data_IF_826062558503
#
_entry.id   IF_826062558503
#
_cell.length_a   1.000
_cell.length_b   1.000
_cell.length_c   1.000
_cell.angle_alpha   90.00
_cell.angle_beta   90.00
_cell.angle_gamma   90.00
#
_symmetry.space_group_name_H-M   'P 1'
#
loop_
_entity.id
_entity.type
_entity.pdbx_description
1 polymer ?
#
# COMPACT_ATOMS: atom_id res chain seq x y z
N UNK A 1 28.99 13.55 61.14
CA UNK A 1 29.47 12.35 62.17
C UNK A 1 30.57 11.41 62.04
N UNK A 2 31.57 11.52 62.19
CA UNK A 2 33.06 10.76 62.11
C UNK A 2 33.92 10.66 61.53
N UNK A 3 34.90 11.28 61.49
CA UNK A 3 36.24 11.66 62.44
C UNK A 3 36.29 9.81 62.71
N UNK A 4 37.40 9.81 62.16
CA UNK A 4 38.19 8.53 63.21
C UNK A 4 38.80 7.55 62.12
N UNK A 5 40.36 7.89 61.73
CA UNK A 5 42.00 7.10 62.57
C UNK A 5 41.98 6.64 61.93
N UNK A 6 43.86 7.12 61.84
CA UNK A 6 44.83 5.85 61.87
C UNK A 6 46.00 6.99 61.99
N UNK A 7 46.83 7.37 62.76
CA UNK A 7 47.77 7.32 62.44
C UNK A 7 49.03 6.17 62.29
N UNK A 8 49.73 5.94 62.13
CA UNK A 8 51.44 5.18 62.12
C UNK A 8 52.40 6.13 61.59
N UNK A 9 53.02 6.95 61.68
CA UNK A 9 54.61 7.17 62.44
C UNK A 9 55.37 6.27 61.53
N UNK A 10 56.37 6.74 61.12
CA UNK A 10 58.23 6.86 61.39
C UNK A 10 58.65 6.30 60.13
N UNK A 11 59.48 7.60 59.77
CA UNK A 11 60.85 7.61 59.87
C UNK A 11 61.36 7.24 58.38
N UNK A 12 61.79 8.73 57.45
CA UNK A 12 63.66 8.73 57.11
C UNK A 12 63.18 9.95 56.53
N UNK A 13 63.89 10.54 56.99
CA UNK A 13 64.36 12.27 56.41
C UNK A 13 65.52 11.85 55.47
N UNK A 14 64.68 12.46 54.11
CA UNK A 14 65.46 12.54 52.86
C UNK A 14 65.24 14.25 52.70
N UNK A 15 66.36 14.81 53.20
CA UNK A 15 66.34 16.36 52.98
C UNK A 15 65.92 16.44 51.69
N UNK A 16 65.12 16.90 50.87
CA UNK A 16 65.07 16.63 49.44
C UNK A 16 65.37 18.22 49.62
N UNK A 17 66.91 18.64 48.95
CA UNK A 17 67.24 20.34 48.57
C UNK A 17 66.45 20.53 47.74
N UNK A 18 66.01 22.27 48.11
CA UNK A 18 65.26 22.91 47.33
C UNK A 18 65.96 23.15 45.60
N UNK A 19 64.84 22.52 44.97
CA UNK A 19 65.35 22.99 43.08
C UNK A 19 66.22 24.16 42.99
N UNK A 20 67.17 24.25 42.89
CA UNK A 20 67.90 25.98 42.47
C UNK A 20 67.20 26.38 40.86
N UNK A 21 67.34 27.42 41.63
CA UNK A 21 66.41 28.54 40.12
C UNK A 21 66.93 28.42 38.93
N UNK A 22 68.05 27.59 38.42
CA UNK A 22 68.34 27.39 37.44
C UNK A 22 67.71 25.94 36.86
N UNK A 23 67.05 24.97 37.98
CA UNK A 23 66.68 23.66 37.23
C UNK A 23 65.41 24.15 36.87
N UNK A 24 64.40 25.03 37.23
CA UNK A 24 63.07 25.61 37.08
C UNK A 24 63.18 25.81 35.54
N UNK A 25 63.94 26.89 35.52
CA UNK A 25 64.48 27.76 34.06
C UNK A 25 64.70 26.54 32.88
N UNK A 26 65.27 25.43 33.45
CA UNK A 26 65.99 24.98 32.56
C UNK A 26 64.28 23.96 32.28
N UNK A 27 64.09 23.45 32.68
CA UNK A 27 62.36 22.82 32.78
C UNK A 27 61.37 23.71 32.46
N UNK A 28 61.46 24.38 32.55
CA UNK A 28 60.52 25.36 31.65
C UNK A 28 60.43 25.71 30.21
N UNK A 29 61.91 25.83 29.70
CA UNK A 29 62.53 26.10 28.62
C UNK A 29 62.33 24.99 27.83
N UNK A 30 62.38 23.90 28.43
CA UNK A 30 62.12 22.23 28.47
C UNK A 30 60.97 21.77 27.71
N UNK A 31 59.98 22.78 28.66
CA UNK A 31 58.21 22.31 28.05
C UNK A 31 57.98 22.88 27.26
N UNK A 32 58.16 24.43 27.64
CA UNK A 32 57.91 25.23 25.99
C UNK A 32 58.65 24.67 24.34
N UNK A 33 59.50 23.97 24.24
CA UNK A 33 60.40 23.47 23.52
C UNK A 33 59.65 22.49 22.92
N UNK A 34 58.66 21.51 23.91
CA UNK A 34 58.31 20.67 23.74
C UNK A 34 57.03 20.67 23.31
N UNK A 35 55.95 21.86 23.88
CA UNK A 35 54.70 22.85 23.51
C UNK A 35 54.78 22.57 22.26
N UNK A 36 55.71 24.16 21.75
CA UNK A 36 56.11 24.07 20.48
C UNK A 36 56.44 23.20 19.59
N UNK A 37 57.31 22.15 19.49
CA UNK A 37 56.97 20.90 18.82
C UNK A 37 55.48 20.63 18.54
N UNK A 38 54.80 19.90 19.64
CA UNK A 38 53.45 19.69 19.22
C UNK A 38 52.90 20.39 18.75
N UNK A 39 53.15 21.35 18.71
CA UNK A 39 52.14 23.03 18.17
C UNK A 39 52.64 22.73 16.61
N UNK A 40 53.88 22.23 16.56
CA UNK A 40 54.22 22.38 14.56
C UNK A 40 53.62 21.21 14.43
N UNK A 41 53.65 19.92 15.01
CA UNK A 41 52.99 18.83 14.36
C UNK A 41 51.66 18.51 14.16
N UNK A 42 51.04 19.41 15.09
CA UNK A 42 49.34 18.74 15.30
C UNK A 42 48.70 20.05 15.03
N UNK A 43 49.01 21.24 14.53
CA UNK A 43 48.59 22.12 13.90
C UNK A 43 47.96 22.14 12.77
N UNK A 44 49.18 21.39 11.73
CA UNK A 44 48.82 21.01 10.30
C UNK A 44 47.97 20.34 10.27
N UNK A 45 47.77 19.10 10.75
CA UNK A 45 46.77 17.97 11.28
C UNK A 45 45.17 18.45 11.41
N UNK A 46 45.69 19.33 12.34
CA UNK A 46 44.04 20.32 12.64
C UNK A 46 43.49 21.00 11.34
N UNK A 47 44.29 21.42 10.75
CA UNK A 47 43.84 22.41 9.47
C UNK A 47 43.77 21.63 8.48
N UNK A 48 44.06 20.14 8.06
CA UNK A 48 44.05 19.26 7.30
C UNK A 48 42.47 18.91 7.49
N UNK A 49 42.21 18.38 9.14
CA UNK A 49 41.08 18.17 9.70
C UNK A 49 40.12 19.10 9.02
N UNK A 50 40.09 20.43 8.99
CA UNK A 50 39.24 21.35 9.00
C UNK A 50 39.00 21.65 7.16
N UNK A 51 39.97 21.36 6.76
CA UNK A 51 39.83 21.73 5.05
C UNK A 51 39.10 20.59 4.52
N UNK A 52 39.50 19.47 4.96
CA UNK A 52 38.77 17.95 5.10
C UNK A 52 37.12 18.22 4.90
N UNK A 53 36.66 18.48 6.00
CA UNK A 53 35.60 19.07 6.82
C UNK A 53 34.48 19.91 5.90
N UNK A 54 35.61 21.05 5.56
CA UNK A 54 34.89 21.94 4.49
C UNK A 54 34.84 21.25 2.83
N UNK A 55 35.58 20.64 2.67
CA UNK A 55 35.44 20.16 1.07
C UNK A 55 34.12 18.99 1.33
N UNK A 56 34.06 17.92 2.36
CA UNK A 56 32.92 16.97 2.79
C UNK A 56 32.13 17.75 2.43
N UNK A 57 31.78 18.89 2.94
CA UNK A 57 30.86 19.79 3.59
C UNK A 57 30.27 20.14 2.40
N UNK A 58 31.00 20.90 1.41
CA UNK A 58 30.80 21.46 0.08
C UNK A 58 30.28 20.17 -0.97
N UNK A 59 31.30 18.97 -0.94
CA UNK A 59 30.63 17.88 -1.84
C UNK A 59 29.27 17.58 -1.43
N UNK A 60 28.66 17.31 0.43
CA UNK A 60 27.83 17.08 0.15
C UNK A 60 26.01 18.08 0.02
N UNK A 61 26.81 19.04 0.00
CA UNK A 61 25.67 20.64 0.01
C UNK A 61 25.51 20.53 -1.62
N UNK A 62 26.43 20.36 -2.89
CA UNK A 62 25.75 20.53 -4.02
C UNK A 62 25.20 19.41 -4.43
N UNK A 63 24.77 18.23 -3.89
CA UNK A 63 23.65 17.12 -3.96
C UNK A 63 22.22 17.51 -3.46
N UNK A 64 22.91 18.35 -2.34
CA UNK A 64 21.54 18.82 -1.67
C UNK A 64 20.49 19.95 -1.79
N UNK A 65 21.45 20.61 -2.25
CA UNK A 65 21.05 21.80 -3.33
C UNK A 65 20.58 21.67 -4.92
N UNK A 66 20.68 20.31 -5.45
CA UNK A 66 20.52 19.62 -6.77
C UNK A 66 18.77 18.83 -6.61
N UNK A 67 18.99 18.61 -5.25
CA UNK A 67 17.87 17.71 -4.73
C UNK A 67 16.94 18.66 -4.19
N UNK A 68 17.14 19.77 -3.63
CA UNK A 68 15.91 20.67 -3.09
C UNK A 68 15.17 21.67 -4.32
N UNK A 69 15.80 21.72 -5.49
CA UNK A 69 15.50 22.17 -6.28
C UNK A 69 14.45 20.87 -7.52
N UNK A 70 15.05 19.80 -7.22
CA UNK A 70 13.98 18.73 -7.93
C UNK A 70 12.94 18.32 -7.00
N UNK A 71 13.06 19.04 -5.46
CA UNK A 71 12.45 18.64 -4.39
C UNK A 71 11.31 19.60 -4.83
N UNK A 72 11.29 20.84 -5.06
CA UNK A 72 10.12 21.67 -5.69
C UNK A 72 9.28 21.14 -6.77
N UNK A 73 9.82 21.08 -7.44
CA UNK A 73 8.94 20.27 -8.86
C UNK A 73 8.00 19.53 -8.68
N UNK A 74 8.01 18.52 -7.41
CA UNK A 74 7.36 17.32 -7.11
C UNK A 74 6.54 17.49 -5.71
N UNK A 75 5.45 18.34 -5.47
CA UNK A 75 4.92 18.31 -4.27
C UNK A 75 3.74 17.25 -4.39
N UNK A 76 3.42 16.50 -3.56
CA UNK A 76 2.13 15.55 -3.88
C UNK A 76 1.59 15.44 -2.44
N UNK A 77 0.28 15.42 -1.91
CA UNK A 77 -0.26 15.70 -0.37
C UNK A 77 -0.79 14.84 -1.15
N UNK A 78 -0.94 13.79 0.44
CA UNK A 78 -2.29 12.76 0.47
C UNK A 78 -2.84 13.70 1.73
N UNK A 79 -4.21 13.68 1.97
CA UNK A 79 -4.84 14.04 3.44
C UNK A 79 -5.77 12.58 3.91
N UNK A 80 -4.99 11.99 4.75
CA UNK A 80 -5.84 10.88 5.46
C UNK A 80 -6.55 11.12 6.76
N UNK A 81 -7.62 10.52 7.05
CA UNK A 81 -7.88 10.93 8.08
C UNK A 81 -7.94 9.37 8.95
N UNK A 82 -7.61 8.91 10.02
CA UNK A 82 -7.11 8.28 11.09
C UNK A 82 -7.79 7.77 11.91
N UNK A 83 -7.70 6.90 13.02
CA UNK A 83 -8.38 6.50 14.04
C UNK A 83 -7.43 5.33 14.89
N UNK A 84 -7.08 6.30 16.10
CA UNK A 84 -6.59 5.59 17.17
C UNK A 84 -7.55 4.67 17.93
N UNK A 85 -7.18 3.65 18.27
CA UNK A 85 -7.90 3.02 18.89
C UNK A 85 -7.79 2.41 20.14
N UNK A 86 -6.42 2.18 20.13
CA UNK A 86 -5.77 1.28 21.61
C UNK A 86 -4.48 2.22 22.14
N UNK A 87 -4.25 2.30 23.11
CA UNK A 87 -2.95 2.57 23.65
C UNK A 87 -1.84 1.43 23.59
N UNK A 88 -2.12 0.31 23.37
CA UNK A 88 -1.16 -0.39 23.70
C UNK A 88 -0.30 -0.68 22.04
N UNK A 89 -0.44 -0.29 21.44
CA UNK A 89 0.50 0.07 20.25
C UNK A 89 -0.15 1.08 20.12
N UNK A 90 0.48 2.92 20.00
CA UNK A 90 0.29 3.72 19.25
C UNK A 90 0.89 3.61 17.82
N UNK A 91 1.27 2.89 17.21
CA UNK A 91 2.35 3.20 16.02
C UNK A 91 0.55 3.23 15.08
N UNK A 92 0.33 4.24 14.41
CA UNK A 92 -0.16 4.18 13.36
C UNK A 92 0.44 4.23 12.09
N UNK A 93 0.69 3.01 10.90
CA UNK A 93 1.04 2.85 9.68
C UNK A 93 -0.17 3.89 8.90
N UNK A 94 0.80 4.91 7.83
CA UNK A 94 0.74 5.59 7.12
C UNK A 94 0.40 5.25 5.51
N UNK A 95 1.81 3.88 5.71
CA UNK A 95 1.88 3.61 4.48
C UNK A 95 2.21 2.15 4.84
N UNK A 96 2.20 1.08 4.16
CA UNK A 96 2.60 -0.14 4.62
C UNK A 96 4.18 -0.42 4.47
N UNK A 97 4.39 -1.02 5.77
CA UNK A 97 5.68 -1.40 6.53
C UNK A 97 7.11 -1.69 5.11
N UNK A 98 6.58 -2.67 4.10
CA UNK A 98 7.36 -2.72 2.92
C UNK A 98 7.40 -1.98 1.10
N UNK A 99 6.34 -0.90 1.79
CA UNK A 99 6.61 0.27 0.70
C UNK A 99 7.74 0.91 0.81
N UNK A 100 8.97 0.52 0.51
CA UNK A 100 10.03 1.23 0.51
C UNK A 100 10.01 2.34 -0.73
N UNK A 101 9.21 2.50 -1.93
CA UNK A 101 10.02 3.20 -2.83
C UNK A 101 9.70 5.02 -2.37
N UNK A 102 9.40 5.87 -1.10
CA UNK A 102 9.34 6.77 -0.51
C UNK A 102 10.34 6.75 0.24
N UNK A 103 11.37 7.85 -0.41
CA UNK A 103 12.99 7.84 0.55
C UNK A 103 12.71 8.57 1.61
N UNK A 104 13.22 8.19 2.71
CA UNK A 104 13.54 8.62 3.82
C UNK A 104 13.37 10.04 4.33
N UNK A 105 13.75 11.13 3.29
CA UNK A 105 13.66 11.81 2.78
C UNK A 105 13.28 12.81 2.75
N UNK A 106 11.85 12.45 1.84
CA UNK A 106 10.68 12.89 1.30
C UNK A 106 9.52 13.05 1.41
N UNK A 107 9.73 12.46 2.76
CA UNK A 107 8.37 12.50 3.49
C UNK A 107 7.92 13.50 4.58
N UNK A 108 7.04 14.50 4.65
CA UNK A 108 6.96 15.16 5.44
C UNK A 108 5.24 14.59 6.31
N UNK A 109 5.38 15.25 7.80
CA UNK A 109 3.45 14.47 7.89
C UNK A 109 3.35 15.83 9.05
N UNK A 110 2.34 16.61 8.50
CA UNK A 110 1.79 17.88 9.53
C UNK A 110 0.32 16.80 9.82
N UNK A 111 0.14 17.02 11.51
CA UNK A 111 -0.72 16.92 12.09
C UNK A 111 -1.14 18.08 13.76
N UNK A 112 -2.56 18.38 13.42
CA UNK A 112 -2.93 19.78 13.77
C UNK A 112 -2.17 20.53 13.66
N UNK A 113 -1.65 21.37 12.52
CA UNK A 113 -0.68 22.14 11.99
C UNK A 113 0.50 22.00 12.66
N UNK A 114 1.32 21.09 13.02
CA UNK A 114 2.62 21.18 13.29
C UNK A 114 3.34 19.95 12.18
N UNK A 115 3.99 20.42 11.75
CA UNK A 115 4.72 19.63 10.55
C UNK A 115 6.25 18.79 10.83
N UNK A 116 6.23 17.44 11.12
CA UNK A 116 7.64 16.68 11.59
C UNK A 116 7.67 16.21 9.95
N UNK A 117 9.57 16.09 9.97
CA UNK A 117 10.22 15.42 8.87
C UNK A 117 9.61 13.29 9.96
N UNK A 118 9.28 12.83 9.08
CA UNK A 118 9.20 11.57 9.52
C UNK A 118 10.10 10.53 8.62
N UNK A 119 10.98 9.67 9.36
CA UNK A 119 11.71 8.95 9.05
C UNK A 119 11.45 7.32 8.79
N UNK A 120 10.06 7.14 9.58
CA UNK A 120 9.68 6.13 9.25
C UNK A 120 7.85 5.71 8.68
N UNK A 121 7.71 5.10 7.99
CA UNK A 121 6.01 4.80 7.92
C UNK A 121 4.90 4.61 8.94
N UNK A 122 4.89 5.34 10.45
CA UNK A 122 4.50 5.14 11.12
C UNK A 122 4.47 6.57 11.75
N UNK A 123 3.88 6.50 13.01
CA UNK A 123 3.95 7.65 14.18
C UNK A 123 3.06 7.59 15.29
N UNK A 124 3.50 7.52 16.38
CA UNK A 124 2.97 7.01 17.54
C UNK A 124 2.08 8.14 17.73
N UNK A 125 0.65 8.08 17.88
CA UNK A 125 -0.08 9.03 19.20
C UNK A 125 -0.17 8.66 20.07
N UNK A 126 -0.27 10.30 21.00
CA UNK A 126 -0.42 9.83 22.62
C UNK A 126 -1.71 9.78 23.45
N UNK A 127 -2.80 9.81 22.34
CA UNK A 127 -4.17 9.85 23.04
C UNK A 127 -4.97 8.60 21.32
N UNK A 128 -5.98 8.12 21.86
CA UNK A 128 -7.20 7.50 21.54
C UNK A 128 -8.14 8.74 20.64
N UNK A 129 -8.45 8.84 19.39
CA UNK A 129 -9.12 9.84 18.79
C UNK A 129 -9.00 9.78 17.38
N UNK A 130 -9.53 10.93 16.27
CA UNK A 130 -9.14 10.78 15.01
C UNK A 130 -8.66 11.93 14.75
N UNK A 131 -7.72 11.41 13.99
CA UNK A 131 -6.90 12.61 13.22
C UNK A 131 -7.22 12.62 11.71
N UNK A 132 -6.75 13.90 11.63
CA UNK A 132 -6.41 14.94 10.07
C UNK A 132 -4.71 14.71 9.97
N UNK A 133 -4.58 13.91 9.09
CA UNK A 133 -3.09 13.85 8.53
C UNK A 133 -2.73 14.15 7.34
N UNK A 134 -1.70 15.05 7.08
CA UNK A 134 -1.33 15.60 5.71
C UNK A 134 -0.33 15.05 5.66
N UNK A 135 0.23 14.00 4.61
CA UNK A 135 1.39 13.58 3.97
C UNK A 135 1.67 14.53 2.97
N UNK A 136 3.06 14.88 2.95
CA UNK A 136 3.33 15.55 1.58
C UNK A 136 4.66 14.49 1.38
N UNK A 137 5.03 14.37 -0.20
CA UNK A 137 6.05 13.62 -0.76
C UNK A 137 6.51 14.08 -1.84
N UNK A 138 8.16 14.24 -2.15
CA UNK A 138 8.54 15.01 -3.22
C UNK A 138 8.86 14.13 -4.45
N UNK A 139 8.54 12.58 -4.37
CA UNK A 139 9.25 11.83 -5.71
C UNK A 139 7.70 11.92 -6.21
N UNK A 140 7.92 11.31 -7.35
CA UNK A 140 7.39 10.62 -8.39
C UNK A 140 7.38 9.13 -8.38
N UNK A 141 5.75 8.66 -7.97
CA UNK A 141 5.45 7.30 -8.22
C UNK A 141 5.50 6.39 -9.38
N UNK A 142 6.51 5.42 -9.14
CA UNK A 142 6.10 3.94 -10.46
C UNK A 142 5.77 3.28 -10.31
N UNK A 143 5.12 3.22 -9.04
CA UNK A 143 4.29 2.11 -8.55
C UNK A 143 3.16 2.55 -7.44
N UNK A 144 1.83 2.13 -7.05
CA UNK A 144 1.30 2.13 -5.65
C UNK A 144 1.11 0.55 -4.99
N UNK A 145 1.95 -0.38 -5.96
CA UNK A 145 1.95 -1.67 -5.16
C UNK A 145 2.11 -1.90 -3.66
N UNK A 146 1.40 -2.43 -2.77
CA UNK A 146 1.30 -2.45 -1.47
C UNK A 146 1.25 -1.07 -0.57
N UNK A 147 1.20 0.06 -1.21
CA UNK A 147 1.03 1.43 -0.76
C UNK A 147 0.46 1.50 0.64
N UNK A 148 -0.88 1.09 0.48
CA UNK A 148 -1.64 1.27 1.64
C UNK A 148 -1.85 -0.31 2.72
N UNK A 149 -1.21 -1.07 1.79
CA UNK A 149 -1.99 -2.70 2.37
C UNK A 149 -1.60 -2.56 3.81
N UNK A 150 -2.59 -3.18 4.24
CA UNK A 150 -2.99 -3.33 6.27
C UNK A 150 -2.73 -1.86 6.24
N UNK A 151 -3.45 -1.40 5.65
CA UNK A 151 -2.91 0.15 6.75
C UNK A 151 -4.63 0.54 7.70
N UNK A 152 -4.65 -0.62 8.46
CA UNK A 152 -5.96 -0.74 8.91
C UNK A 152 -6.65 0.89 9.58
N UNK A 153 -5.75 1.71 10.24
CA UNK A 153 -6.39 2.98 10.92
C UNK A 153 -6.94 4.27 10.11
N UNK A 154 -6.78 3.79 8.59
CA UNK A 154 -7.52 5.07 7.69
C UNK A 154 -8.59 4.50 7.57
N UNK A 155 -9.55 5.88 7.52
CA UNK A 155 -10.84 5.94 7.99
C UNK A 155 -11.45 6.84 6.36
N UNK A 156 -10.41 7.82 6.23
CA UNK A 156 -10.92 8.58 4.68
C UNK A 156 -9.70 9.00 4.26
N UNK A 157 -9.51 8.91 3.13
CA UNK A 157 -7.97 9.11 2.03
C UNK A 157 -8.41 9.82 0.61
N UNK A 158 -7.60 10.77 0.89
CA UNK A 158 -7.78 11.94 -0.25
C UNK A 158 -6.62 11.79 -0.95
N UNK A 159 -6.22 11.21 -2.12
CA UNK A 159 -5.56 10.80 -3.06
C UNK A 159 -5.57 12.01 -4.15
N UNK A 160 -6.18 12.23 -4.34
CA UNK A 160 -6.39 13.65 -5.58
C UNK A 160 -5.37 14.70 -6.10
N UNK A 161 -4.50 14.22 -5.39
CA UNK A 161 -3.16 15.38 -4.95
C UNK A 161 -2.24 14.81 -5.59
N UNK A 162 -2.28 13.30 -5.79
CA UNK A 162 -1.32 12.72 -6.27
C UNK A 162 -1.17 12.22 -7.93
N UNK A 163 0.48 12.39 -8.41
CA UNK A 163 0.62 12.11 -9.59
C UNK A 163 0.65 10.42 -9.67
N UNK A 164 -0.42 9.79 -10.59
CA UNK A 164 -0.15 8.45 -11.03
C UNK A 164 0.27 8.05 -12.53
N UNK A 165 0.38 9.37 -13.26
CA UNK A 165 1.20 9.33 -14.44
C UNK A 165 2.20 8.14 -14.90
N UNK A 166 2.97 7.98 -14.24
CA UNK A 166 4.27 6.80 -14.52
C UNK A 166 3.81 5.49 -13.39
N UNK A 167 2.66 4.94 -12.94
CA UNK A 167 2.05 4.24 -11.90
C UNK A 167 1.95 2.69 -13.07
N UNK A 168 2.19 1.74 -12.27
CA UNK A 168 2.65 0.74 -13.49
C UNK A 168 1.69 -0.74 -12.86
N UNK A 169 1.51 -0.91 -11.40
CA UNK A 169 1.00 -1.65 -10.80
C UNK A 169 0.39 -0.72 -9.33
N UNK A 170 -1.03 -1.42 -9.33
CA UNK A 170 -1.98 -0.74 -8.00
C UNK A 170 -2.00 -2.23 -7.68
N UNK A 171 -1.56 -3.30 -7.57
CA UNK A 171 -1.44 -4.72 -6.97
C UNK A 171 -1.38 -4.17 -5.33
N UNK A 172 -2.50 -5.18 -4.72
CA UNK A 172 -2.48 -4.44 -2.98
C UNK A 172 -2.27 -3.36 -2.58
N UNK A 173 -2.91 -2.51 -3.57
CA UNK A 173 -2.42 -0.82 -3.34
C UNK A 173 -3.71 0.11 -1.88
N UNK A 174 -4.58 -0.62 -1.64
CA UNK A 174 -5.55 -0.38 -0.54
C UNK A 174 -6.23 -2.38 0.48
N UNK A 175 -4.92 -3.45 -0.27
CA UNK A 175 -5.45 -4.31 0.77
C UNK A 175 -5.58 -4.54 2.34
N UNK A 176 -6.78 -5.27 2.33
CA UNK A 176 -6.81 -4.81 3.96
C UNK A 176 -7.19 -3.32 4.62
N UNK A 177 -7.45 -2.55 4.18
CA UNK A 177 -7.62 -1.25 4.59
C UNK A 177 -8.92 -1.19 5.44
N UNK A 178 -9.32 -2.34 6.56
CA UNK A 178 -10.60 -2.27 6.58
C UNK A 178 -11.27 -1.67 7.50
N UNK A 179 -10.84 -0.05 7.47
CA UNK A 179 -11.85 0.87 8.13
C UNK A 179 -11.81 2.37 7.14
N UNK A 180 -11.45 1.57 5.79
CA UNK A 180 -11.71 2.86 5.19
C UNK A 180 -12.92 3.02 4.25
N UNK A 181 -13.52 4.07 4.81
CA UNK A 181 -14.67 4.42 4.61
C UNK A 181 -15.77 4.88 3.11
N UNK A 182 -14.57 6.51 2.95
CA UNK A 182 -13.90 6.89 1.91
C UNK A 182 -12.53 7.05 1.03
N UNK A 183 -12.83 7.40 -0.02
CA UNK A 183 -11.69 7.41 -0.83
C UNK A 183 -12.23 8.28 -1.49
N UNK A 184 -10.80 9.09 -1.88
CA UNK A 184 -11.15 10.64 -3.46
C UNK A 184 -9.87 10.29 -4.41
N UNK A 185 -9.88 9.45 -5.27
CA UNK A 185 -8.92 8.64 -6.45
C UNK A 185 -8.72 9.48 -7.28
N UNK A 186 -9.91 11.14 -6.95
CA UNK A 186 -9.30 12.73 -8.04
C UNK A 186 -8.87 12.17 -9.50
N UNK A 187 -7.65 12.75 -9.59
CA UNK A 187 -6.92 12.84 -10.73
C UNK A 187 -6.02 11.53 -11.15
N UNK A 188 -6.77 10.40 -10.91
CA UNK A 188 -5.58 8.88 -11.09
C UNK A 188 -5.54 9.20 -12.53
N UNK A 189 -4.47 8.65 -12.97
CA UNK A 189 -4.04 8.49 -14.26
C UNK A 189 -3.57 6.95 -14.01
N UNK A 190 -4.49 6.28 -14.99
CA UNK A 190 -4.40 4.85 -14.98
C UNK A 190 -3.57 4.03 -16.32
N UNK A 191 -3.49 4.78 -16.84
CA UNK A 191 -2.93 4.34 -18.46
C UNK A 191 -1.83 3.49 -18.64
N UNK A 192 -1.10 3.69 -17.97
CA UNK A 192 0.09 2.62 -17.87
C UNK A 192 0.02 1.45 -16.39
N UNK A 193 -1.27 1.71 -15.93
CA UNK A 193 -1.13 0.44 -15.24
C UNK A 193 -1.67 -1.35 -15.71
N UNK A 194 -1.39 -2.32 -15.73
CA UNK A 194 -0.79 -3.54 -15.82
C UNK A 194 -1.20 -4.59 -14.72
N UNK A 195 -1.52 -4.50 -13.34
CA UNK A 195 -1.86 -5.00 -12.43
C UNK A 195 -2.65 -4.24 -11.64
N UNK A 196 -4.04 -4.59 -11.57
CA UNK A 196 -5.01 -3.93 -10.06
C UNK A 196 -4.79 -5.03 -9.40
N UNK A 197 -4.70 -6.17 -9.32
CA UNK A 197 -5.15 -7.32 -8.41
C UNK A 197 -5.00 -6.92 -7.29
N UNK A 198 -6.06 -7.63 -6.38
CA UNK A 198 -6.51 -7.27 -4.97
C UNK A 198 -6.00 -5.59 -4.34
N UNK A 199 -6.64 -4.91 -5.49
CA UNK A 199 -6.26 -3.33 -5.12
C UNK A 199 -7.37 -2.79 -3.95
N UNK A 200 -8.16 -3.50 -4.21
CA UNK A 200 -9.47 -3.15 -2.96
C UNK A 200 -10.14 -4.67 -1.69
N UNK A 201 -8.99 -5.57 -2.33
CA UNK A 201 -9.29 -6.77 -1.00
C UNK A 201 -9.40 -6.56 0.03
N UNK A 202 -10.59 -6.94 0.68
CA UNK A 202 -10.77 -6.44 2.26
C UNK A 202 -11.28 -5.04 2.95
N UNK A 203 -11.02 -4.43 2.24
CA UNK A 203 -11.92 -3.30 2.17
C UNK A 203 -13.26 -3.18 3.09
N UNK A 204 -13.48 -3.68 4.37
CA UNK A 204 -14.76 -3.89 4.79
C UNK A 204 -15.64 -3.07 5.12
N UNK A 205 -15.66 -1.65 5.48
CA UNK A 205 -16.07 -0.23 5.96
C UNK A 205 -16.44 0.63 4.30
N UNK A 206 -15.76 0.12 3.22
CA UNK A 206 -15.99 1.00 2.25
C UNK A 206 -17.56 0.68 1.52
N UNK A 207 -18.42 1.59 1.14
CA UNK A 207 -19.58 0.85 0.76
C UNK A 207 -19.89 1.13 -0.64
N UNK A 208 -19.40 2.26 -1.04
CA UNK A 208 -19.66 2.65 -2.58
C UNK A 208 -18.10 2.85 -3.26
N UNK A 209 -17.58 2.78 -4.57
CA UNK A 209 -16.25 3.38 -5.09
C UNK A 209 -17.10 3.29 -6.58
N UNK A 210 -16.20 5.01 -7.07
CA UNK A 210 -16.53 5.02 -8.12
C UNK A 210 -14.87 5.39 -9.04
N UNK A 211 -14.80 3.86 -9.90
CA UNK A 211 -13.59 4.30 -10.55
C UNK A 211 -13.81 4.40 -12.44
N UNK A 212 -15.18 5.32 -12.74
CA UNK A 212 -15.02 5.73 -13.77
C UNK A 212 -13.78 6.08 -14.76
N UNK A 213 -13.16 6.65 -13.79
CA UNK A 213 -12.28 7.45 -14.53
C UNK A 213 -11.01 6.76 -14.35
N UNK A 214 -11.09 5.38 -14.82
CA UNK A 214 -9.75 4.10 -14.65
C UNK A 214 -9.79 4.01 -16.05
N UNK A 215 -8.76 3.97 -16.60
CA UNK A 215 -8.26 3.43 -17.95
C UNK A 215 -7.82 2.11 -17.50
N UNK A 216 -8.36 1.26 -17.88
CA UNK A 216 -8.00 -0.37 -17.58
C UNK A 216 -7.66 -0.88 -18.59
N UNK A 217 -7.20 -0.21 -19.95
CA UNK A 217 -6.87 -0.97 -21.34
C UNK A 217 -5.56 -1.69 -21.28
N UNK A 218 -4.73 -1.28 -20.20
CA UNK A 218 -3.52 -2.02 -20.16
C UNK A 218 -3.46 -3.06 -18.92
N UNK A 219 -4.78 -3.37 -18.39
CA UNK A 219 -4.59 -4.33 -17.47
C UNK A 219 -4.41 -5.61 -17.53
N UNK A 220 -3.91 -6.33 -17.07
CA UNK A 220 -3.94 -8.03 -17.21
C UNK A 220 -4.39 -8.66 -16.77
N UNK A 221 -4.47 -8.20 -15.01
CA UNK A 221 -4.66 -8.60 -13.67
C UNK A 221 -5.64 -8.15 -13.09
N UNK A 222 -6.68 -8.35 -12.70
CA UNK A 222 -7.99 -8.09 -12.05
C UNK A 222 -8.71 -8.90 -10.88
N UNK A 223 -7.58 -10.26 -10.61
CA UNK A 223 -7.78 -11.16 -9.49
C UNK A 223 -8.28 -10.25 -8.04
N UNK A 224 -8.74 -10.98 -7.48
CA UNK A 224 -9.69 -10.06 -6.24
C UNK A 224 -9.58 -9.00 -5.59
N UNK A 225 -9.72 -8.19 -7.14
CA UNK A 225 -10.02 -6.37 -6.94
C UNK A 225 -10.57 -5.88 -6.02
N UNK A 226 -11.79 -6.62 -5.81
CA UNK A 226 -13.09 -6.53 -4.46
C UNK A 226 -13.40 -6.94 -3.62
N UNK A 227 -12.96 -8.11 -3.83
CA UNK A 227 -12.65 -9.49 -2.73
C UNK A 227 -12.62 -9.21 -1.10
N UNK A 228 -13.89 -9.86 -0.57
CA UNK A 228 -14.32 -9.53 0.87
C UNK A 228 -14.69 -8.10 1.50
N UNK A 229 -14.77 -7.36 0.43
CA UNK A 229 -15.60 -6.17 0.76
C UNK A 229 -16.76 -6.23 1.10
N UNK A 230 -16.89 -6.72 2.33
CA UNK A 230 -18.60 -6.99 2.88
C UNK A 230 -19.29 -5.71 2.34
N UNK A 231 -19.05 -5.08 2.65
CA UNK A 231 -20.05 -3.89 2.94
C UNK A 231 -20.29 -2.92 1.59
N UNK A 232 -19.68 -3.35 0.14
CA UNK A 232 -19.37 -3.10 -1.26
C UNK A 232 -21.09 -3.49 -1.51
N UNK A 233 -21.57 -1.97 -1.80
CA UNK A 233 -23.19 -2.35 -2.07
C UNK A 233 -23.19 -1.41 -3.61
N UNK A 234 -22.38 -0.57 -4.05
CA UNK A 234 -22.29 0.19 -5.01
C UNK A 234 -20.80 0.01 -5.63
N UNK A 235 -20.60 -0.11 -6.93
CA UNK A 235 -19.43 0.00 -7.78
C UNK A 235 -19.94 0.64 -9.27
N UNK A 236 -19.16 2.09 -9.37
CA UNK A 236 -19.01 2.09 -11.38
C UNK A 236 -17.79 2.04 -11.60
N UNK A 237 -17.97 0.71 -12.50
CA UNK A 237 -16.82 0.91 -13.59
C UNK A 237 -17.09 0.93 -14.93
N UNK A 238 -18.51 1.55 -15.12
CA UNK A 238 -18.96 1.71 -16.53
C UNK A 238 -17.91 2.44 -17.58
N UNK A 239 -16.47 2.61 -17.24
CA UNK A 239 -15.55 2.89 -18.61
C UNK A 239 -14.39 1.98 -18.00
N UNK A 240 -14.69 0.67 -17.61
CA UNK A 240 -13.69 -0.47 -17.86
C UNK A 240 -13.57 -1.10 -19.40
N UNK A 241 -12.59 -1.20 -19.62
CA UNK A 241 -12.01 -2.01 -20.86
C UNK A 241 -11.14 -2.99 -20.58
N UNK A 242 -11.67 -4.17 -20.52
CA UNK A 242 -11.36 -5.77 -20.20
C UNK A 242 -10.12 -6.07 -21.59
N UNK A 243 -10.06 -5.82 -22.02
CA UNK A 243 -9.73 -6.77 -23.43
C UNK A 243 -8.69 -7.14 -23.23
N UNK A 244 -7.66 -6.89 -22.22
CA UNK A 244 -6.38 -7.35 -22.09
C UNK A 244 -6.46 -8.22 -21.07
N UNK A 245 -7.20 -7.89 -20.31
CA UNK A 245 -7.66 -9.03 -18.93
C UNK A 245 -7.01 -10.62 -19.10
N UNK A 246 -6.59 -11.04 -18.50
CA UNK A 246 -6.19 -12.88 -18.59
C UNK A 246 -6.72 -13.21 -17.30
N UNK A 247 -7.30 -12.87 -16.36
CA UNK A 247 -7.40 -13.18 -14.53
C UNK A 247 -8.73 -12.45 -14.23
N UNK A 248 -9.62 -12.76 -13.58
CA UNK A 248 -10.24 -12.12 -13.49
C UNK A 248 -11.53 -13.17 -11.98
N UNK A 249 -10.17 -14.49 -11.56
CA UNK A 249 -10.54 -15.05 -10.30
C UNK A 249 -11.13 -14.09 -8.95
N UNK A 250 -12.32 -14.51 -8.62
CA UNK A 250 -13.00 -13.77 -7.39
C UNK A 250 -12.74 -12.27 -7.31
N UNK A 251 -12.89 -11.69 -8.75
CA UNK A 251 -12.96 -10.40 -8.59
C UNK A 251 -13.97 -9.85 -7.57
N UNK A 252 -15.19 -10.42 -7.07
CA UNK A 252 -16.50 -10.09 -6.49
C UNK A 252 -16.80 -10.89 -5.48
N UNK A 253 -15.91 -11.56 -5.18
CA UNK A 253 -15.92 -12.62 -4.14
C UNK A 253 -16.62 -12.22 -2.49
N UNK A 254 -17.48 -12.35 -2.21
CA UNK A 254 -18.07 -11.88 -0.76
C UNK A 254 -18.21 -9.99 -0.76
N UNK A 255 -18.43 -9.71 -1.94
CA UNK A 255 -19.05 -8.38 -2.08
C UNK A 255 -20.43 -8.38 -1.47
N UNK A 256 -21.10 -7.39 -1.45
CA UNK A 256 -22.54 -6.98 -0.80
C UNK A 256 -23.34 -6.18 -1.69
N UNK A 257 -23.02 -6.43 -3.18
CA UNK A 257 -23.80 -5.51 -4.53
C UNK A 257 -25.17 -5.74 -4.92
N UNK A 258 -25.62 -4.76 -4.87
CA UNK A 258 -27.17 -4.56 -4.70
C UNK A 258 -27.07 -4.69 -6.32
N UNK A 259 -26.25 -4.28 -7.19
CA UNK A 259 -26.55 -4.57 -9.02
C UNK A 259 -25.03 -4.54 -9.44
N UNK A 260 -24.92 -4.89 -10.41
CA UNK A 260 -23.67 -5.44 -11.22
C UNK A 260 -24.09 -5.05 -12.67
N UNK A 261 -23.53 -4.02 -13.40
CA UNK A 261 -23.40 -4.10 -14.72
C UNK A 261 -21.62 -4.35 -15.07
N UNK A 262 -21.78 -5.33 -16.06
CA UNK A 262 -20.47 -5.88 -16.79
C UNK A 262 -21.18 -5.97 -17.91
N UNK A 263 -21.92 -5.09 -18.73
CA UNK A 263 -22.11 -5.54 -19.87
C UNK A 263 -20.95 -4.65 -20.98
N UNK A 264 -19.91 -3.84 -20.64
CA UNK A 264 -18.65 -3.32 -21.34
C UNK A 264 -17.94 -4.51 -21.58
N UNK A 265 -17.67 -5.17 -20.55
CA UNK A 265 -16.71 -6.52 -20.28
C UNK A 265 -16.71 -7.41 -21.31
N UNK A 266 -14.89 -7.22 -22.03
CA UNK A 266 -14.44 -8.29 -22.88
C UNK A 266 -14.07 -9.25 -22.43
N UNK A 267 -14.19 -10.28 -22.08
CA UNK A 267 -13.78 -11.85 -21.79
C UNK A 267 -12.65 -12.63 -22.42
N UNK A 268 -12.87 -12.23 -23.73
CA UNK A 268 -12.23 -12.91 -25.02
C UNK A 268 -10.62 -13.51 -24.45
N UNK A 269 -9.95 -12.91 -23.96
CA UNK A 269 -8.31 -13.81 -23.61
C UNK A 269 -8.42 -13.91 -21.61
N UNK A 270 -10.04 -13.67 -20.89
CA UNK A 270 -10.04 -14.27 -19.90
C UNK A 270 -9.82 -15.75 -19.46
N UNK A 271 -8.83 -16.68 -19.14
CA UNK A 271 -8.85 -18.28 -19.20
C UNK A 271 -8.70 -18.49 -17.54
N UNK A 272 -8.96 -17.26 -16.57
CA UNK A 272 -9.42 -17.79 -15.08
C UNK A 272 -10.72 -16.66 -14.61
N UNK A 273 -11.74 -17.35 -14.13
CA UNK A 273 -13.23 -16.56 -13.80
C UNK A 273 -13.65 -17.62 -12.81
N UNK A 274 -12.84 -18.66 -11.34
CA UNK A 274 -13.17 -19.30 -10.85
C UNK A 274 -13.49 -18.30 -9.77
N UNK A 275 -14.79 -18.31 -8.99
CA UNK A 275 -15.45 -17.74 -8.16
C UNK A 275 -15.33 -16.30 -8.16
N UNK A 276 -15.80 -15.64 -9.51
CA UNK A 276 -15.44 -14.29 -9.97
C UNK A 276 -16.94 -13.79 -9.03
N UNK A 277 -18.23 -14.31 -8.66
CA UNK A 277 -19.13 -13.44 -8.60
C UNK A 277 -19.65 -14.66 -7.24
N UNK A 278 -19.27 -15.22 -6.77
CA UNK A 278 -19.22 -15.78 -5.64
C UNK A 278 -19.83 -15.01 -3.93
N UNK A 279 -20.89 -15.55 -3.53
CA UNK A 279 -21.57 -14.42 -2.30
C UNK A 279 -21.56 -13.33 -2.85
N UNK A 280 -22.11 -12.56 -3.36
CA UNK A 280 -22.14 -11.27 -3.51
C UNK A 280 -22.93 -10.71 -3.25
N UNK A 281 -23.77 -11.26 -1.96
CA UNK A 281 -24.89 -10.44 -1.16
C UNK A 281 -26.10 -10.17 -1.68
N UNK A 282 -26.41 -9.54 -1.99
CA UNK A 282 -27.90 -9.08 -2.31
C UNK A 282 -28.07 -9.05 -3.45
N UNK A 283 -27.33 -9.27 -4.56
CA UNK A 283 -27.57 -9.36 -5.76
C UNK A 283 -28.63 -10.40 -6.68
N UNK A 284 -29.52 -9.44 -7.27
CA UNK A 284 -30.62 -10.23 -7.30
C UNK A 284 -30.62 -10.80 -9.11
N UNK A 285 -29.67 -10.15 -9.70
CA UNK A 285 -30.06 -10.41 -11.47
C UNK A 285 -28.15 -10.15 -11.72
N UNK A 286 -28.10 -11.50 -12.78
CA UNK A 286 -27.02 -11.19 -13.32
C UNK A 286 -27.05 -11.33 -14.79
N UNK A 287 -26.64 -10.45 -15.56
CA UNK A 287 -26.32 -10.78 -17.00
C UNK A 287 -25.01 -10.53 -17.57
N UNK A 288 -24.39 -11.74 -17.85
CA UNK A 288 -23.26 -11.72 -18.77
C UNK A 288 -23.40 -12.81 -20.13
N UNK A 289 -24.50 -11.82 -21.15
CA UNK A 289 -24.53 -12.71 -21.98
C UNK A 289 -23.55 -12.02 -23.52
N UNK A 290 -23.12 -10.77 -22.73
CA UNK A 290 -21.72 -10.48 -23.53
C UNK A 290 -20.19 -11.48 -23.38
N UNK A 291 -20.55 -12.00 -22.00
CA UNK A 291 -18.91 -13.05 -21.83
C UNK A 291 -18.76 -14.07 -22.70
N UNK A 292 -17.47 -14.15 -23.55
CA UNK A 292 -16.55 -15.21 -24.27
C UNK A 292 -15.88 -15.83 -23.51
N UNK A 293 -16.18 -17.02 -23.26
CA UNK A 293 -15.50 -18.43 -21.91
C UNK A 293 -14.54 -19.19 -22.51
N UNK A 294 -14.32 -18.75 -24.05
CA UNK A 294 -14.02 -19.98 -25.09
C UNK A 294 -12.44 -20.44 -24.63
N UNK A 295 -11.69 -19.40 -23.39
CA UNK A 295 -10.27 -19.87 -23.04
C UNK A 295 -10.71 -20.23 -21.43
N UNK A 296 -11.74 -20.17 -20.83
CA UNK A 296 -12.14 -20.71 -19.21
C UNK A 296 -12.11 -21.98 -19.43
N UNK A 297 -11.02 -22.49 -18.36
CA UNK A 297 -11.20 -23.83 -18.14
C UNK A 297 -11.51 -24.23 -16.58
N UNK A 298 -12.02 -23.16 -15.92
CA UNK A 298 -12.18 -23.24 -14.61
C UNK A 298 -13.71 -22.15 -14.33
N UNK A 299 -14.76 -23.08 -14.02
CA UNK A 299 -15.94 -21.90 -13.64
C UNK A 299 -16.09 -21.89 -12.03
N UNK A 300 -15.24 -23.02 -11.33
CA UNK A 300 -15.47 -23.22 -9.59
C UNK A 300 -16.31 -22.34 -9.22
N UNK A 301 -17.29 -22.87 -8.64
CA UNK A 301 -18.11 -21.52 -7.42
C UNK A 301 -18.63 -20.08 -8.38
N UNK A 302 -18.26 -19.75 -9.14
CA UNK A 302 -18.44 -18.65 -9.92
C UNK A 302 -19.51 -18.09 -9.49
N UNK A 303 -20.52 -18.97 -9.53
CA UNK A 303 -22.02 -18.24 -8.85
C UNK A 303 -22.53 -18.42 -7.34
N UNK A 304 -21.74 -19.53 -6.68
CA UNK A 304 -21.55 -20.32 -5.43
C UNK A 304 -22.18 -19.15 -4.59
N UNK A 305 -23.28 -19.42 -3.68
CA UNK A 305 -23.45 -18.90 -2.68
C UNK A 305 -24.66 -17.68 -2.43
N UNK A 306 -24.75 -17.00 -3.85
CA UNK A 306 -25.65 -16.15 -3.95
C UNK A 306 -27.44 -16.26 -3.81
N UNK A 307 -27.35 -16.45 -2.52
CA UNK A 307 -28.79 -16.72 -1.94
C UNK A 307 -30.10 -15.65 -2.50
N UNK A 308 -29.90 -14.74 -3.09
CA UNK A 308 -31.06 -14.02 -3.62
C UNK A 308 -31.11 -13.82 -5.22
N UNK A 309 -29.73 -14.41 -5.85
CA UNK A 309 -29.66 -14.74 -7.34
C UNK A 309 -30.57 -14.93 -7.98
N UNK A 310 -32.08 -14.77 -8.68
CA UNK A 310 -33.16 -15.14 -8.94
C UNK A 310 -33.20 -15.10 -10.76
N UNK A 311 -32.27 -14.54 -11.17
CA UNK A 311 -31.71 -14.16 -13.05
C UNK A 311 -30.47 -14.18 -13.07
N UNK A 312 -29.78 -15.34 -14.10
CA UNK A 312 -28.76 -15.37 -14.84
C UNK A 312 -29.43 -15.48 -16.32
N UNK A 313 -28.07 -14.85 -17.24
CA UNK A 313 -28.04 -14.70 -18.32
C UNK A 313 -26.32 -15.28 -18.68
N UNK A 314 -26.17 -16.41 -19.50
CA UNK A 314 -24.92 -17.15 -19.55
C UNK A 314 -25.25 -18.07 -21.05
N UNK A 315 -26.06 -16.98 -21.68
CA UNK A 315 -26.23 -17.90 -23.32
C UNK A 315 -24.86 -17.87 -24.00
N UNK A 316 -24.46 -16.93 -24.24
CA UNK A 316 -22.76 -17.71 -25.16
C UNK A 316 -21.75 -17.44 -23.95
N UNK A 317 -21.93 -18.24 -22.74
CA UNK A 317 -20.92 -19.40 -22.34
C UNK A 317 -20.21 -20.78 -22.97
N UNK A 318 -19.40 -20.74 -23.50
CA UNK A 318 -18.71 -21.81 -24.15
C UNK A 318 -17.98 -22.38 -23.53
N UNK A 319 -18.45 -23.85 -22.77
CA UNK A 319 -18.03 -24.73 -21.73
C UNK A 319 -17.10 -25.87 -22.60
N UNK A 320 -17.12 -25.83 -23.84
CA UNK A 320 -15.83 -26.78 -24.62
C UNK A 320 -15.02 -27.10 -23.75
N UNK A 321 -13.87 -26.13 -23.18
CA UNK A 321 -12.53 -26.54 -22.73
C UNK A 321 -12.64 -26.71 -21.35
N UNK A 322 -13.95 -26.11 -20.29
CA UNK A 322 -13.94 -26.50 -19.10
C UNK A 322 -13.58 -27.86 -18.73
N UNK A 323 -12.91 -27.88 -17.38
CA UNK A 323 -12.14 -29.39 -16.77
C UNK A 323 -12.35 -28.86 -15.58
N UNK A 324 -13.13 -27.65 -14.59
CA UNK A 324 -13.31 -28.16 -13.33
C UNK A 324 -14.61 -26.88 -13.30
N UNK A 325 -15.36 -27.42 -12.58
CA UNK A 325 -17.33 -26.75 -12.57
C UNK A 325 -17.75 -27.43 -11.10
N UNK A 326 -17.11 -27.25 -9.93
CA UNK A 326 -17.36 -27.55 -8.80
C UNK A 326 -18.09 -26.88 -8.06
N UNK A 327 -19.78 -26.74 -7.53
CA UNK A 327 -20.22 -25.98 -7.06
C UNK A 327 -20.52 -24.61 -7.66
N UNK A 328 -20.66 -24.52 -9.18
CA UNK A 328 -20.98 -23.76 -9.86
C UNK A 328 -22.39 -23.46 -9.06
N UNK A 329 -23.23 -23.52 -9.22
CA UNK A 329 -25.19 -23.43 -8.98
C UNK A 329 -24.97 -23.99 -7.53
N UNK A 330 -24.04 -23.67 -6.06
CA UNK A 330 -24.06 -24.38 -5.03
C UNK A 330 -24.66 -23.10 -4.27
N UNK A 331 -25.81 -23.02 -3.29
CA UNK A 331 -26.35 -22.49 -2.64
C UNK A 331 -27.12 -21.71 -3.24
N UNK A 332 -27.67 -21.22 -4.00
CA UNK A 332 -28.56 -20.17 -5.12
C UNK A 332 -30.02 -20.31 -4.53
N UNK A 333 -30.91 -19.54 -4.55
CA UNK A 333 -32.54 -19.59 -4.27
C UNK A 333 -33.07 -20.68 -4.92
N UNK A 334 -34.25 -21.40 -4.36
CA UNK A 334 -34.57 -22.20 -4.88
C UNK A 334 -35.61 -22.61 -5.94
N UNK A 335 -35.71 -21.14 -6.51
CA UNK A 335 -36.37 -20.94 -7.56
C UNK A 335 -35.76 -19.48 -8.25
N UNK A 336 -35.09 -19.97 -9.63
CA UNK A 336 -34.67 -19.04 -10.18
C UNK A 336 -34.97 -18.54 -11.85
N UNK A 337 -34.13 -17.90 -12.62
CA UNK A 337 -34.37 -18.00 -13.93
C UNK A 337 -32.99 -18.05 -14.83
N UNK A 338 -32.70 -19.26 -15.52
CA UNK A 338 -31.14 -19.11 -16.34
C UNK A 338 -31.67 -19.05 -18.17
N UNK A 339 -30.84 -18.00 -18.48
CA UNK A 339 -30.60 -18.09 -19.98
C UNK A 339 -29.22 -19.23 -20.55
N UNK A 340 -29.22 -20.00 -21.08
CA UNK A 340 -27.85 -20.74 -21.31
C UNK A 340 -28.29 -20.77 -23.58
N UNK A 341 -27.41 -21.19 -23.38
CA UNK A 341 -27.43 -21.89 -25.37
C UNK A 341 -27.30 -23.04 -25.29
N UNK A 342 -28.08 -23.62 -26.50
CA UNK A 342 -28.36 -25.28 -27.14
C UNK A 342 -27.19 -25.28 -27.55
N UNK A 343 -26.31 -24.91 -27.91
CA UNK A 343 -25.03 -25.35 -28.22
C UNK A 343 -23.63 -24.95 -27.48
N UNK A 344 -23.36 -23.96 -26.82
CA UNK A 344 -22.35 -23.61 -26.18
C UNK A 344 -22.01 -23.73 -24.93
N UNK A 345 -23.33 -24.20 -24.11
CA UNK A 345 -23.52 -24.85 -22.98
C UNK A 345 -23.52 -26.21 -22.84
N UNK A 346 -22.49 -26.95 -22.29
CA UNK A 346 -21.74 -28.21 -22.01
C UNK A 346 -23.02 -28.99 -21.39
N UNK A 347 -23.80 -30.68 -21.51
CA UNK A 347 -24.36 -31.13 -21.03
C UNK A 347 -24.45 -31.11 -19.59
N UNK A 348 -23.13 -31.08 -19.06
CA UNK A 348 -22.50 -31.25 -17.53
C UNK A 348 -22.92 -30.14 -16.77
N UNK A 349 -22.60 -28.88 -16.79
CA UNK A 349 -22.97 -27.45 -16.59
C UNK A 349 -24.67 -27.51 -16.65
N UNK A 350 -25.56 -28.14 -17.82
CA UNK A 350 -26.74 -27.81 -17.36
C UNK A 350 -27.73 -28.65 -16.50
N UNK A 351 -26.72 -29.88 -16.18
CA UNK A 351 -26.83 -30.83 -15.45
C UNK A 351 -26.83 -30.09 -13.50
N UNK A 352 -26.18 -29.60 -13.75
CA UNK A 352 -25.61 -28.29 -12.30
C UNK A 352 -26.92 -27.62 -12.22
N UNK A 353 -27.57 -26.84 -12.86
CA UNK A 353 -28.74 -25.75 -13.13
C UNK A 353 -29.54 -26.54 -11.98
N UNK A 354 -29.79 -25.23 -10.81
CA UNK A 354 -30.79 -26.29 -9.74
C UNK A 354 -32.48 -26.90 -10.57
N UNK A 355 -32.77 -27.41 -10.22
CA UNK A 355 -33.91 -28.60 -10.58
C UNK A 355 -35.17 -27.82 -10.71
N UNK A 356 -35.64 -26.66 -9.91
CA UNK A 356 -36.74 -25.90 -9.73
C UNK A 356 -36.27 -24.33 -10.99
N UNK A 357 -35.39 -24.14 -11.50
CA UNK A 357 -34.85 -22.80 -11.55
C UNK A 357 -35.52 -23.14 -13.38
N UNK A 358 -36.44 -22.27 -14.33
CA UNK A 358 -36.56 -21.92 -15.45
C UNK A 358 -35.33 -21.84 -16.16
N UNK A 359 -35.43 -22.92 -17.05
CA UNK A 359 -34.76 -22.65 -18.01
C UNK A 359 -34.51 -22.13 -19.28
N UNK A 360 -34.25 -20.87 -20.15
CA UNK A 360 -34.55 -20.99 -21.62
C UNK A 360 -33.56 -20.70 -22.20
N UNK A 361 -33.26 -20.76 -23.26
CA UNK A 361 -32.65 -20.96 -24.02
C UNK A 361 -32.55 -20.06 -25.73
N UNK A 362 -31.26 -19.07 -25.99
CA UNK A 362 -30.88 -18.28 -26.51
C UNK A 362 -29.85 -18.92 -27.08
N UNK A 363 -29.89 -18.51 -28.24
CA UNK A 363 -28.55 -19.00 -29.53
C UNK A 363 -28.42 -17.81 -30.42
#
# INVERSE_FOLDING_TARGET
>A
MNKEMLERSDTDGEFVEPFSSDSIESLEIQIEKRIYSLCIIFLPILIIILLLSIVVYFLLKEPLKENEKNIEKYNFTIIEKISVISNSSNAVYFFNEHFTKLDKFSVSLTINNKTFKIYENFYYFKKIGIYSVVISFFKKLDTMQDMFNHCFNIIELDLSGIDTSEVRSMKHAFDGCLRLKKINLGNFNTSLVTDMSYMFYDCHSLTSLNLNNFSTSLVQDMSYMFANSSNLEYINISNFNTENVFKMEYMYYQCNLSSLDVSNFNTEKVFKMEYMFSSCGILSSLNLGNFNTKEVVDFSGIFKGNKFLKFIDIHNFDTTKMNSYNDVFLDLPEKGNIIVSSHKTSALILNLIPSNWNMNYRD
#
